data_IF_563908630136
#
_entry.id   IF_563908630136
#
_cell.length_a   1.000
_cell.length_b   1.000
_cell.length_c   1.000
_cell.angle_alpha   90.00
_cell.angle_beta   90.00
_cell.angle_gamma   90.00
#
_symmetry.space_group_name_H-M   'P 1'
#
loop_
_entity.id
_entity.type
_entity.pdbx_description
1 polymer ?
#
# COMPACT_ATOMS: atom_id res chain seq x y z
N UNK A 1 2.45 -0.03 4.14
CA UNK A 1 1.27 -0.06 3.59
C UNK A 1 0.33 0.89 4.68
N UNK A 2 -0.32 2.11 3.99
CA UNK A 2 -1.21 2.94 5.06
C UNK A 2 -2.83 3.29 4.13
N UNK A 3 -3.70 3.20 5.28
CA UNK A 3 -5.07 3.47 4.99
C UNK A 3 -5.11 4.67 4.22
N UNK A 4 -5.79 4.77 3.30
CA UNK A 4 -6.27 6.19 2.74
C UNK A 4 -7.31 7.03 3.82
N UNK A 5 -7.73 6.52 4.44
CA UNK A 5 -8.40 7.31 5.45
C UNK A 5 -7.51 7.86 6.34
N UNK A 6 -5.95 7.18 6.83
CA UNK A 6 -5.30 7.63 7.28
C UNK A 6 -4.59 8.74 7.02
N UNK A 7 -3.94 8.79 5.41
CA UNK A 7 -3.59 10.10 4.42
C UNK A 7 -4.47 11.16 4.45
N UNK A 8 -5.77 11.19 4.79
CA UNK A 8 -6.68 12.09 5.01
C UNK A 8 -6.58 12.87 6.18
N UNK A 9 -6.58 11.87 7.23
CA UNK A 9 -6.63 12.46 8.79
C UNK A 9 -5.41 13.38 8.31
N UNK A 10 -3.90 12.34 8.35
CA UNK A 10 -2.84 13.10 8.63
C UNK A 10 -2.61 14.44 7.82
N UNK A 11 -3.60 14.34 6.69
CA UNK A 11 -3.08 15.50 5.47
C UNK A 11 -4.04 17.16 6.31
N UNK A 12 -5.14 16.80 6.74
CA UNK A 12 -6.11 17.60 7.29
C UNK A 12 -5.57 18.34 8.56
N UNK A 13 -4.71 17.18 9.75
CA UNK A 13 -3.69 17.88 10.78
C UNK A 13 -3.24 18.69 10.44
N UNK A 14 -2.07 18.33 9.08
CA UNK A 14 -0.74 19.20 9.24
C UNK A 14 -1.27 20.05 8.43
N UNK A 15 -2.43 20.14 7.58
CA UNK A 15 -2.99 21.51 7.16
C UNK A 15 -3.84 22.69 8.08
N UNK A 16 -4.16 22.28 9.42
CA UNK A 16 -4.61 22.78 10.62
C UNK A 16 -3.70 23.17 11.09
N UNK A 17 -2.72 22.59 11.71
CA UNK A 17 -1.48 22.98 12.21
C UNK A 17 -1.02 24.19 11.41
N UNK A 18 -1.08 24.41 10.55
CA UNK A 18 -0.16 25.65 9.89
C UNK A 18 1.39 25.68 9.37
N UNK A 19 2.03 26.62 9.44
CA UNK A 19 3.53 26.63 9.04
C UNK A 19 4.08 27.67 7.90
N UNK A 20 5.39 27.77 8.12
CA UNK A 20 5.31 28.46 6.83
C UNK A 20 6.55 27.78 5.99
N UNK A 21 6.77 28.20 4.90
CA UNK A 21 7.48 27.20 3.64
C UNK A 21 6.82 25.47 3.50
N UNK A 22 7.99 24.85 3.10
CA UNK A 22 7.42 23.25 2.34
C UNK A 22 8.02 22.68 3.77
N UNK A 23 6.94 21.59 4.08
CA UNK A 23 7.35 20.63 5.16
C UNK A 23 6.94 19.16 3.87
N UNK A 24 7.86 18.48 4.45
CA UNK A 24 7.57 17.18 3.98
C UNK A 24 7.60 16.20 4.79
N UNK A 25 6.79 15.55 4.78
CA UNK A 25 5.92 14.01 5.62
C UNK A 25 5.97 12.43 4.79
N UNK A 26 7.24 11.92 5.99
CA UNK A 26 6.68 10.79 5.02
C UNK A 26 5.19 9.88 5.85
N UNK A 27 4.59 9.29 5.72
CA UNK A 27 3.52 8.15 5.70
C UNK A 27 3.80 7.02 5.30
N UNK A 28 3.67 6.48 6.88
CA UNK A 28 3.38 4.90 6.65
C UNK A 28 2.36 4.15 7.41
N UNK A 29 1.94 2.84 7.25
CA UNK A 29 1.10 2.43 8.40
C UNK A 29 1.43 1.94 9.62
N UNK A 30 0.59 1.40 10.38
CA UNK A 30 0.61 1.49 11.65
C UNK A 30 1.97 0.11 11.81
N UNK A 31 1.98 -0.49 11.41
CA UNK A 31 3.39 -1.80 11.18
C UNK A 31 3.73 -2.01 9.55
N UNK A 32 4.55 -2.67 9.18
CA UNK A 32 4.86 -3.29 7.67
C UNK A 32 4.19 -4.33 7.72
N UNK A 33 3.60 -4.94 6.97
CA UNK A 33 2.87 -6.40 6.18
C UNK A 33 3.50 -6.41 5.33
N UNK A 34 3.94 -7.92 5.18
CA UNK A 34 3.91 -8.86 3.37
C UNK A 34 3.22 -9.23 3.39
N UNK A 35 2.70 -9.98 2.21
CA UNK A 35 2.01 -10.30 1.43
C UNK A 35 1.28 -11.31 1.73
N UNK A 36 2.29 -12.23 2.61
CA UNK A 36 2.15 -13.46 3.60
C UNK A 36 0.64 -13.05 4.25
N UNK A 37 1.00 -11.62 5.38
CA UNK A 37 0.62 -11.26 6.52
C UNK A 37 -0.67 -10.86 5.65
N UNK A 38 -1.12 -10.29 4.24
CA UNK A 38 -2.21 -9.99 4.43
C UNK A 38 -2.96 -11.02 3.62
N UNK A 39 -2.55 -11.96 3.39
CA UNK A 39 -3.24 -13.46 2.76
C UNK A 39 -3.67 -14.06 4.50
N UNK A 40 -2.71 -14.16 5.34
CA UNK A 40 -3.50 -14.97 6.53
C UNK A 40 -4.58 -13.84 7.06
N UNK A 41 -4.50 -12.76 7.30
CA UNK A 41 -5.11 -11.93 7.69
C UNK A 41 -6.52 -11.95 6.83
N UNK A 42 -6.14 -11.75 5.48
CA UNK A 42 -8.00 -11.97 4.48
C UNK A 42 -8.54 -13.01 4.58
N UNK A 43 -7.80 -14.18 4.86
CA UNK A 43 -8.26 -15.88 4.99
C UNK A 43 -8.76 -15.99 6.38
N UNK A 44 -8.34 -15.28 7.45
CA UNK A 44 -9.08 -15.40 9.25
C UNK A 44 -10.64 -14.33 8.67
N UNK A 45 -10.49 -13.33 7.77
CA UNK A 45 -12.20 -13.01 8.19
C UNK A 45 -12.68 -13.89 7.21
N UNK A 46 -11.92 -14.09 5.76
CA UNK A 46 -13.43 -14.78 4.67
C UNK A 46 -13.80 -16.28 5.35
N UNK A 47 -12.56 -16.82 6.50
CA UNK A 47 -13.29 -17.75 7.10
C UNK A 47 -12.58 -19.29 6.09
N UNK A 48 -11.91 -18.93 5.22
CA UNK A 48 -11.14 -19.47 4.43
C UNK A 48 -9.62 -19.57 4.25
N UNK A 49 -9.05 -20.78 3.88
CA UNK A 49 -7.67 -20.40 3.03
C UNK A 49 -7.32 -19.55 2.22
N UNK A 50 -6.75 -18.51 2.57
CA UNK A 50 -5.75 -17.91 1.49
C UNK A 50 -4.31 -17.75 1.81
N UNK A 51 -4.01 -17.72 -0.07
CA UNK A 51 -2.13 -17.57 0.05
C UNK A 51 -1.81 -16.79 -0.80
N UNK A 52 -0.97 -15.95 -0.67
CA UNK A 52 0.30 -15.20 -1.21
C UNK A 52 0.68 -15.67 -2.42
N UNK A 53 0.22 -15.70 -4.07
CA UNK A 53 0.98 -16.66 -5.00
C UNK A 53 2.25 -15.65 -5.28
N UNK A 54 3.58 -16.17 -5.37
CA UNK A 54 4.38 -15.66 -6.39
C UNK A 54 4.39 -15.66 -7.79
N UNK A 55 4.49 -14.37 -8.65
CA UNK A 55 4.40 -14.25 -9.78
C UNK A 55 5.41 -13.17 -10.27
N UNK A 56 6.21 -14.04 -12.22
CA UNK A 56 7.10 -13.30 -12.33
C UNK A 56 6.72 -11.83 -12.78
N UNK A 57 7.46 -10.62 -12.95
CA UNK A 57 7.32 -9.43 -13.80
C UNK A 57 6.72 -9.22 -14.41
N UNK A 58 7.12 -10.57 -15.93
CA UNK A 58 6.95 -10.04 -17.02
C UNK A 58 5.09 -10.63 -17.33
N UNK A 59 4.84 -11.47 -15.97
CA UNK A 59 3.52 -11.33 -16.33
C UNK A 59 2.58 -10.60 -15.92
N UNK A 60 2.90 -9.05 -15.27
CA UNK A 60 2.38 -8.18 -14.81
C UNK A 60 1.18 -7.59 -15.86
N UNK A 61 2.02 -7.32 -17.06
CA UNK A 61 1.08 -6.62 -18.05
C UNK A 61 -0.29 -7.16 -18.95
N UNK A 62 0.50 -8.94 -19.24
CA UNK A 62 -0.73 -9.63 -19.93
C UNK A 62 -1.64 -9.95 -18.70
N UNK A 63 -1.64 -10.34 -17.65
CA UNK A 63 -2.73 -10.53 -16.31
C UNK A 63 -3.35 -8.84 -16.44
N UNK A 64 -2.60 -8.30 -16.10
CA UNK A 64 -3.52 -7.15 -15.78
C UNK A 64 -4.41 -6.49 -17.39
N UNK A 65 -4.07 -6.67 -18.34
CA UNK A 65 -4.93 -6.45 -19.52
C UNK A 65 -5.91 -7.54 -19.76
N UNK A 66 -5.77 -9.02 -19.20
CA UNK A 66 -6.89 -9.42 -19.03
C UNK A 66 -7.92 -9.37 -18.34
N UNK A 67 -8.00 -8.65 -17.58
CA UNK A 67 -8.69 -8.14 -16.16
C UNK A 67 -9.68 -6.16 -16.61
N UNK A 68 -9.11 -6.70 -17.93
CA UNK A 68 -9.60 -5.50 -18.72
C UNK A 68 -8.91 -3.93 -18.48
N UNK A 69 -7.89 -4.02 -17.73
CA UNK A 69 -7.19 -2.71 -17.70
C UNK A 69 -6.24 -2.29 -19.40
N UNK A 70 -6.08 -0.82 -19.01
CA UNK A 70 -5.54 -0.64 -20.55
C UNK A 70 -4.02 -0.74 -20.00
N UNK A 71 -3.38 -0.66 -21.90
CA UNK A 71 -1.95 -0.62 -21.40
C UNK A 71 -1.19 0.07 -20.63
N UNK A 72 -1.21 1.77 -20.18
CA UNK A 72 -0.90 2.36 -19.57
C UNK A 72 -1.00 1.61 -18.51
N UNK A 73 -1.90 1.71 -17.91
CA UNK A 73 -2.25 1.49 -16.39
C UNK A 73 -1.93 -0.29 -15.69
N UNK A 74 -1.57 -0.88 -17.04
CA UNK A 74 -0.56 -2.37 -16.86
C UNK A 74 0.72 -1.93 -16.43
N UNK A 75 0.91 -0.78 -17.43
CA UNK A 75 2.93 -0.65 -17.41
C UNK A 75 3.02 0.06 -15.98
N UNK A 76 2.16 0.82 -15.66
CA UNK A 76 1.89 1.28 -14.11
C UNK A 76 2.33 0.44 -13.29
N UNK A 77 1.69 -0.70 -13.06
CA UNK A 77 1.38 -1.66 -12.26
C UNK A 77 2.53 -2.65 -12.26
N UNK A 78 3.37 -2.75 -13.59
CA UNK A 78 4.49 -3.25 -13.48
C UNK A 78 5.77 -2.46 -12.94
N UNK A 79 5.79 -1.16 -13.68
CA UNK A 79 6.50 -0.42 -13.15
C UNK A 79 6.71 -0.39 -11.43
N UNK A 80 5.48 -0.15 -10.43
CA UNK A 80 4.97 -0.10 -9.24
C UNK A 80 5.82 -1.46 -8.71
N UNK A 81 5.34 -2.85 -8.81
CA UNK A 81 6.06 -3.82 -8.67
C UNK A 81 7.78 -3.69 -8.81
N UNK A 82 8.10 -3.81 -10.10
CA UNK A 82 9.27 -3.55 -10.07
C UNK A 82 10.16 -2.29 -9.17
N UNK A 83 9.73 -1.53 -9.02
CA UNK A 83 10.19 -0.28 -8.04
C UNK A 83 10.04 -0.89 -6.55
N UNK A 84 8.82 -1.59 -6.04
CA UNK A 84 9.28 -2.90 -4.61
C UNK A 84 10.59 -3.76 -4.35
N UNK A 85 10.63 -4.35 -6.02
CA UNK A 85 11.42 -5.53 -5.71
C UNK A 85 13.15 -5.15 -6.00
N UNK A 86 13.25 -4.20 -6.12
CA UNK A 86 14.51 -3.06 -6.75
C UNK A 86 14.96 -2.38 -5.05
N UNK A 87 14.12 -2.81 -4.21
CA UNK A 87 13.90 -1.24 -3.25
C UNK A 87 14.21 0.16 -3.74
N UNK A 88 13.48 0.79 -4.68
CA UNK A 88 13.25 1.72 -5.59
C UNK A 88 12.76 2.28 -4.88
N UNK A 89 11.54 2.02 -3.97
CA UNK A 89 10.84 2.83 -3.19
C UNK A 89 10.91 2.47 -1.97
N UNK A 90 11.40 3.12 -1.07
CA UNK A 90 11.59 3.53 0.62
C UNK A 90 11.29 4.43 1.02
N UNK A 91 11.71 5.16 2.14
CA UNK A 91 11.42 6.27 2.85
C UNK A 91 13.13 6.99 3.36
N UNK A 92 12.97 8.29 2.83
CA UNK A 92 14.39 9.37 2.91
C UNK A 92 14.67 9.48 4.45
N UNK A 93 13.46 9.07 5.33
CA UNK A 93 13.55 9.81 6.62
C UNK A 93 12.54 8.83 7.56
N UNK A 94 13.41 7.62 7.70
CA UNK A 94 12.68 6.20 8.44
C UNK A 94 12.61 6.57 9.97
N UNK A 95 12.90 7.50 10.51
CA UNK A 95 12.97 7.79 11.96
C UNK A 95 11.91 8.41 12.08
N UNK A 96 11.08 9.50 11.60
CA UNK A 96 10.38 10.63 11.27
C UNK A 96 9.12 10.23 10.70
N UNK A 97 8.98 8.78 10.59
CA UNK A 97 8.00 8.36 10.17
C UNK A 97 6.38 8.85 10.96
N UNK A 98 5.24 9.27 10.23
CA UNK A 98 3.95 9.45 10.69
C UNK A 98 3.35 7.99 10.37
N UNK A 99 2.73 7.75 11.45
CA UNK A 99 2.13 6.28 11.30
C UNK A 99 0.66 6.50 11.72
N UNK A 100 -0.14 6.17 10.29
CA UNK A 100 -1.22 5.61 10.29
C UNK A 100 -1.32 4.94 11.62
N UNK A 101 -3.28 4.73 12.12
CA UNK A 101 -3.57 3.96 12.93
C UNK A 101 -4.58 3.11 12.69
N UNK A 102 -5.20 2.73 11.35
CA UNK A 102 -5.72 1.72 11.16
C UNK A 102 -4.72 0.24 10.45
N UNK A 103 -5.27 -0.59 11.25
CA UNK A 103 -4.51 -1.79 11.27
C UNK A 103 -4.58 -2.31 9.71
N UNK A 104 -3.85 -3.27 9.27
CA UNK A 104 -4.21 -4.48 8.36
C UNK A 104 -5.58 -4.98 8.30
N UNK A 105 -5.96 -6.00 9.00
CA UNK A 105 -7.40 -6.31 9.51
C UNK A 105 -8.34 -5.24 9.28
N UNK A 106 -8.44 -4.01 10.06
CA UNK A 106 -9.46 -3.21 10.15
C UNK A 106 -9.72 -2.52 9.19
N UNK A 107 -8.65 -2.15 8.16
CA UNK A 107 -8.96 -1.90 6.42
C UNK A 107 -9.27 -3.42 5.96
N UNK A 108 -9.12 -4.08 5.55
CA UNK A 108 -9.67 -5.34 5.20
C UNK A 108 -11.20 -5.63 5.37
N UNK A 109 -11.92 -5.65 6.44
CA UNK A 109 -12.95 -5.54 6.82
C UNK A 109 -13.85 -5.06 6.72
N UNK A 110 -13.62 -3.46 5.63
CA UNK A 110 -14.30 -2.81 5.20
C UNK A 110 -14.20 -2.90 4.27
N UNK A 111 -13.91 -3.95 3.35
CA UNK A 111 -13.58 -4.10 1.74
C UNK A 111 -14.68 -5.45 1.35
N UNK A 112 -14.69 -5.91 2.54
CA UNK A 112 -15.44 -7.48 2.00
C UNK A 112 -16.94 -7.93 3.35
#
# INVERSE_FOLDING_TARGET
MISTTDIGRIGAEQLMVGGKGNRIVELAGPEEYSPNQVAAALGQILGKPVTAQHAPLNAVIPTFKSFGFSDEAAKLFEEMYRSFSTGAIGYEHPASLVRGTITLAEALRRMV
#
